data_IF_720036331014
#
_entry.id   IF_720036331014
#
_cell.length_a   1.000
_cell.length_b   1.000
_cell.length_c   1.000
_cell.angle_alpha   90.00
_cell.angle_beta   90.00
_cell.angle_gamma   90.00
#
_symmetry.space_group_name_H-M   'P 1'
#
loop_
_entity.id
_entity.type
_entity.pdbx_description
1 polymer ?
#
# COMPACT_ATOMS: atom_id res chain seq x y z
N UNK A 1 -47.32 0.89 -29.65
CA UNK A 1 -45.95 0.38 -29.26
C UNK A 1 -45.46 0.44 -28.08
N UNK A 2 -45.39 -0.56 -27.22
CA UNK A 2 -44.58 -0.20 -25.86
C UNK A 2 -43.68 -1.71 -26.00
N UNK A 3 -41.91 -0.68 -26.37
CA UNK A 3 -40.96 -2.30 -26.41
C UNK A 3 -40.75 -2.11 -25.07
N UNK A 4 -40.68 -3.74 -24.74
CA UNK A 4 -40.30 -4.10 -23.50
C UNK A 4 -38.61 -3.41 -23.09
N UNK A 5 -38.65 -2.90 -22.19
CA UNK A 5 -37.18 -2.56 -21.56
C UNK A 5 -36.84 -4.10 -20.91
N UNK A 6 -35.56 -4.74 -21.92
CA UNK A 6 -35.05 -5.92 -21.66
C UNK A 6 -34.16 -5.88 -19.93
N UNK A 7 -34.15 -6.46 -19.43
CA UNK A 7 -33.85 -6.62 -17.46
C UNK A 7 -32.16 -6.39 -18.16
N UNK A 8 -31.60 -5.30 -17.34
CA UNK A 8 -29.92 -5.63 -17.17
C UNK A 8 -29.72 -7.00 -16.70
N UNK A 9 -28.25 -7.66 -16.95
CA UNK A 9 -27.84 -8.38 -15.85
C UNK A 9 -27.65 -7.71 -14.73
N UNK A 10 -27.85 -8.68 -13.37
CA UNK A 10 -27.38 -7.97 -12.40
C UNK A 10 -26.22 -8.01 -11.59
N UNK A 11 -25.32 -6.98 -11.83
CA UNK A 11 -24.51 -6.68 -11.47
C UNK A 11 -23.88 -6.79 -10.23
N UNK A 12 -23.29 -8.05 -9.72
CA UNK A 12 -22.75 -7.37 -8.32
C UNK A 12 -21.62 -6.64 -7.84
N UNK A 13 -22.61 -5.21 -7.36
CA UNK A 13 -21.71 -4.27 -7.37
C UNK A 13 -21.33 -4.86 -5.53
N UNK A 14 -19.78 -4.29 -5.84
CA UNK A 14 -19.27 -3.99 -4.60
C UNK A 14 -19.12 -2.63 -4.26
N UNK A 15 -19.00 -2.32 -3.09
CA UNK A 15 -19.21 -0.97 -2.16
C UNK A 15 -17.42 -1.14 -1.34
N UNK A 16 -16.40 -0.66 -1.77
CA UNK A 16 -15.69 -0.19 -0.54
C UNK A 16 -16.02 1.26 -0.24
N UNK A 17 -16.81 0.95 0.80
CA UNK A 17 -16.92 2.32 1.82
C UNK A 17 -15.71 2.35 3.41
N UNK A 18 -14.75 3.00 2.81
CA UNK A 18 -14.44 3.46 4.70
C UNK A 18 -14.79 4.73 4.48
N UNK A 19 -15.80 4.58 5.50
CA UNK A 19 -16.21 6.33 6.14
C UNK A 19 -14.79 6.69 6.63
N UNK A 20 -14.51 7.92 6.90
CA UNK A 20 -13.58 8.77 8.08
C UNK A 20 -14.60 8.57 8.91
N UNK A 21 -15.62 7.91 9.97
CA UNK A 21 -15.67 7.88 10.96
C UNK A 21 -14.77 7.91 12.24
N UNK A 22 -14.87 8.27 12.96
CA UNK A 22 -14.10 8.15 14.34
C UNK A 22 -14.98 6.81 14.92
N UNK A 23 -14.18 5.84 14.79
CA UNK A 23 -14.70 4.15 14.96
C UNK A 23 -13.59 4.49 16.29
N UNK A 24 -13.90 4.06 17.45
CA UNK A 24 -13.53 3.66 18.76
C UNK A 24 -13.29 2.32 18.78
N UNK A 25 -12.83 1.44 18.25
CA UNK A 25 -12.97 -0.06 18.62
C UNK A 25 -12.05 -0.13 19.54
N UNK A 26 -12.80 -0.44 20.94
CA UNK A 26 -12.40 -1.20 22.09
C UNK A 26 -12.73 -2.44 22.00
N UNK A 27 -11.70 -3.57 21.67
CA UNK A 27 -11.06 -4.66 22.33
C UNK A 27 -9.80 -5.13 22.31
N UNK A 28 -9.77 -5.50 23.86
CA UNK A 28 -8.49 -5.79 24.21
C UNK A 28 -8.16 -7.25 23.69
N UNK A 29 -6.89 -7.22 21.96
CA UNK A 29 -5.79 -8.29 22.06
C UNK A 29 -4.78 -7.72 21.66
N UNK A 30 -3.60 -6.88 22.43
CA UNK A 30 -2.63 -7.01 22.29
C UNK A 30 -2.05 -5.87 21.17
N UNK A 31 -1.62 -4.65 21.54
CA UNK A 31 -0.11 -3.56 21.52
C UNK A 31 -0.12 -3.70 20.10
N UNK A 32 -0.71 -3.06 19.28
CA UNK A 32 -0.54 -2.27 18.10
C UNK A 32 -0.88 -1.25 17.90
N UNK A 33 -0.65 0.09 18.35
CA UNK A 33 -1.36 1.60 18.12
C UNK A 33 -0.71 1.70 16.90
N UNK A 34 -1.30 2.20 15.71
CA UNK A 34 -0.66 2.47 14.50
C UNK A 34 0.06 4.19 14.78
N UNK A 35 0.83 4.55 14.53
CA UNK A 35 1.69 5.51 14.13
C UNK A 35 0.95 5.50 13.21
N UNK A 36 0.21 6.78 12.62
CA UNK A 36 0.13 7.13 11.24
C UNK A 36 1.19 8.30 10.27
N UNK A 37 2.35 7.31 9.96
CA UNK A 37 3.24 7.15 8.89
C UNK A 37 2.18 7.43 7.72
N UNK A 38 2.32 8.36 7.11
CA UNK A 38 2.25 8.41 5.76
C UNK A 38 3.02 8.21 4.50
N UNK A 39 3.78 7.01 5.02
CA UNK A 39 4.69 6.10 4.04
C UNK A 39 3.43 5.20 2.68
N UNK A 40 3.60 5.60 1.31
CA UNK A 40 2.85 5.14 0.30
C UNK A 40 2.79 3.95 0.65
N UNK A 41 2.49 3.16 2.05
CA UNK A 41 3.05 1.48 1.74
C UNK A 41 1.85 0.88 0.74
N UNK A 42 2.22 0.04 0.10
CA UNK A 42 1.23 -0.54 -0.96
C UNK A 42 0.00 -1.00 -0.21
N UNK A 43 -1.11 -0.29 -1.02
CA UNK A 43 -2.23 -1.12 -0.01
C UNK A 43 -2.79 -2.17 -0.40
N UNK A 44 -3.32 -3.40 0.12
CA UNK A 44 -4.12 -4.14 0.66
C UNK A 44 -4.99 -4.14 -0.37
N UNK A 45 -5.90 -4.48 -2.04
CA UNK A 45 -6.63 -4.41 -2.52
C UNK A 45 -7.30 -6.03 -2.46
N UNK A 46 -8.34 -5.56 -1.99
CA UNK A 46 -9.01 -7.23 -2.26
C UNK A 46 -9.83 -7.19 -3.61
N UNK A 47 -9.32 -7.83 -4.63
CA UNK A 47 -9.72 -8.55 -5.45
C UNK A 47 -9.88 -10.32 -5.65
N UNK A 48 -10.30 -10.64 -4.62
CA UNK A 48 -10.28 -12.00 -4.43
C UNK A 48 -11.33 -12.86 -4.81
N UNK A 49 -10.68 -13.45 -5.89
CA UNK A 49 -11.20 -14.91 -6.38
C UNK A 49 -10.90 -16.60 -5.63
N UNK A 50 -11.75 -17.07 -4.95
CA UNK A 50 -11.35 -17.99 -4.42
C UNK A 50 -11.55 -19.39 -5.49
N UNK A 51 -10.65 -19.87 -6.40
CA UNK A 51 -10.90 -20.66 -7.19
C UNK A 51 -10.82 -22.26 -6.29
N UNK A 52 -11.04 -22.83 -5.88
CA UNK A 52 -10.48 -24.38 -5.52
C UNK A 52 -10.43 -24.92 -6.80
N UNK A 53 -9.00 -25.39 -6.59
CA UNK A 53 -8.71 -26.53 -8.08
C UNK A 53 -9.16 -27.81 -7.00
N UNK A 54 -8.98 -28.77 -8.13
CA UNK A 54 -9.75 -29.92 -7.43
C UNK A 54 -9.32 -31.25 -6.08
N UNK A 55 -8.40 -30.48 -5.58
CA UNK A 55 -7.90 -31.04 -4.74
C UNK A 55 -7.75 -29.80 -3.41
N UNK A 56 -8.17 -29.57 -2.92
CA UNK A 56 -8.07 -28.34 -1.69
C UNK A 56 -9.79 -27.83 -1.61
N UNK A 57 -10.30 -28.40 -0.36
CA UNK A 57 -11.72 -27.51 0.35
C UNK A 57 -11.43 -26.39 0.81
N UNK A 58 -10.53 -25.90 1.07
CA UNK A 58 -10.54 -24.29 1.60
C UNK A 58 -10.11 -23.55 1.19
N UNK A 59 -11.08 -22.50 0.80
CA UNK A 59 -10.93 -20.77 0.71
C UNK A 59 -9.82 -20.06 1.28
N UNK A 60 -9.21 -19.82 0.93
CA UNK A 60 -8.04 -18.79 2.22
C UNK A 60 -9.10 -17.64 2.49
N UNK A 61 -9.30 -17.64 4.27
CA UNK A 61 -10.10 -16.99 4.62
C UNK A 61 -9.17 -15.65 4.62
N UNK A 62 -9.68 -14.62 4.39
CA UNK A 62 -8.93 -13.31 4.74
C UNK A 62 -8.52 -13.20 6.62
N UNK A 63 -8.65 -13.93 7.23
CA UNK A 63 -8.07 -14.07 8.82
C UNK A 63 -6.12 -14.73 8.14
N UNK A 64 -6.17 -15.71 7.28
CA UNK A 64 -5.06 -16.54 6.86
C UNK A 64 -4.47 -15.86 5.96
N UNK A 65 -4.73 -14.54 5.17
CA UNK A 65 -4.29 -13.74 4.53
C UNK A 65 -3.37 -12.92 5.19
N UNK A 66 -4.35 -12.38 6.19
CA UNK A 66 -3.68 -10.99 7.16
C UNK A 66 -2.44 -11.65 7.87
N UNK A 67 -2.68 -12.77 8.00
CA UNK A 67 -1.19 -13.83 8.79
C UNK A 67 -0.26 -14.18 7.91
N UNK A 68 0.47 -13.41 7.85
CA UNK A 68 1.79 -13.78 7.15
C UNK A 68 3.11 -12.46 7.68
N UNK A 69 4.09 -12.66 6.38
CA UNK A 69 5.13 -11.65 6.76
C UNK A 69 6.14 -11.11 5.27
N UNK A 70 6.73 -10.11 5.47
CA UNK A 70 7.49 -9.79 4.56
C UNK A 70 8.32 -10.72 3.74
N UNK A 71 8.59 -11.10 2.75
CA UNK A 71 9.73 -11.51 2.12
C UNK A 71 10.53 -10.45 1.18
N UNK A 72 11.94 -10.03 1.35
CA UNK A 72 12.94 -9.29 0.94
C UNK A 72 13.09 -9.93 -0.40
N UNK A 73 13.48 -9.83 -1.62
CA UNK A 73 13.79 -9.80 -2.98
C UNK A 73 15.39 -9.10 -2.93
N UNK A 74 16.31 -9.83 -3.27
CA UNK A 74 17.68 -8.76 -3.70
C UNK A 74 17.18 -7.33 -4.36
N UNK A 75 17.74 -6.55 -4.46
CA UNK A 75 18.23 -5.39 -5.12
C UNK A 75 19.49 -4.78 -5.31
N UNK A 76 19.20 -4.41 -6.83
CA UNK A 76 20.81 -3.70 -7.04
C UNK A 76 21.10 -2.18 -6.03
N UNK A 77 22.53 -1.42 -6.21
CA UNK A 77 22.48 -0.65 -5.81
C UNK A 77 21.79 0.67 -6.59
N UNK A 78 22.06 0.27 -7.77
CA UNK A 78 20.70 1.65 -8.63
C UNK A 78 19.31 1.62 -7.92
N UNK A 79 18.85 0.66 -8.19
CA UNK A 79 17.57 0.43 -7.71
C UNK A 79 17.26 1.43 -5.84
N UNK A 80 18.18 0.64 -5.56
CA UNK A 80 18.00 1.49 -4.01
C UNK A 80 18.28 2.96 -4.25
N UNK A 81 19.27 3.42 -5.12
CA UNK A 81 19.82 4.69 -5.60
C UNK A 81 18.46 5.47 -5.44
N UNK A 82 17.56 4.53 -6.39
CA UNK A 82 16.56 5.70 -7.29
C UNK A 82 15.70 5.95 -5.91
N UNK A 83 15.26 4.78 -5.97
CA UNK A 83 14.07 4.75 -4.45
C UNK A 83 14.66 5.54 -2.98
N UNK A 84 15.96 5.73 -2.93
CA UNK A 84 16.65 7.11 -2.06
C UNK A 84 16.29 8.24 -2.37
N UNK A 85 16.45 8.65 -3.46
CA UNK A 85 15.98 9.95 -4.77
C UNK A 85 14.62 9.95 -4.00
N UNK A 86 13.72 8.87 -4.34
CA UNK A 86 12.42 9.76 -4.54
C UNK A 86 11.84 9.70 -3.08
N UNK A 87 12.43 8.99 -2.17
CA UNK A 87 12.32 9.44 -0.38
C UNK A 87 12.47 10.34 0.02
N UNK A 88 14.11 11.19 -0.27
CA UNK A 88 14.40 12.48 -0.10
C UNK A 88 13.59 13.38 -0.99
N UNK A 89 13.62 13.32 -2.49
CA UNK A 89 12.59 14.41 -2.49
C UNK A 89 11.22 14.37 -2.33
N UNK A 90 10.48 13.36 -1.66
CA UNK A 90 9.12 13.28 -1.30
C UNK A 90 9.62 13.97 0.55
N UNK A 91 10.46 13.85 0.98
CA UNK A 91 10.49 14.62 2.24
C UNK A 91 10.93 16.03 2.41
N UNK A 92 11.72 15.99 1.14
CA UNK A 92 11.83 17.72 0.94
C UNK A 92 10.66 18.33 0.53
N UNK A 93 9.64 17.91 -0.36
CA UNK A 93 8.29 18.57 -0.27
C UNK A 93 7.51 18.73 0.53
N UNK A 94 7.74 17.36 1.70
CA UNK A 94 7.13 18.04 2.65
C UNK A 94 7.56 18.83 3.70
N UNK A 95 8.63 18.97 3.43
CA UNK A 95 9.25 19.78 4.40
C UNK A 95 9.66 19.46 5.86
N UNK A 96 10.15 17.90 5.36
CA UNK A 96 10.78 17.08 6.23
C UNK A 96 12.39 17.26 6.84
N UNK A 97 12.80 17.24 7.98
CA UNK A 97 14.44 17.09 8.29
C UNK A 97 14.62 15.51 7.52
N UNK A 98 15.80 15.74 7.43
CA UNK A 98 16.41 13.99 7.12
C UNK A 98 16.28 13.12 8.01
N UNK A 99 15.87 13.40 9.28
CA UNK A 99 15.39 12.61 10.18
C UNK A 99 14.74 12.76 11.26
N UNK A 100 13.68 11.87 11.64
CA UNK A 100 12.67 12.33 12.77
C UNK A 100 12.99 12.20 14.41
N UNK A 101 14.07 11.79 14.03
CA UNK A 101 15.17 11.87 15.67
C UNK A 101 15.10 12.93 16.27
N UNK A 102 14.25 13.14 17.50
CA UNK A 102 14.35 14.41 18.50
C UNK A 102 15.59 14.78 19.14
N UNK A 103 16.24 15.58 19.29
CA UNK A 103 17.36 16.18 20.30
C UNK A 103 17.57 15.50 21.80
N UNK A 104 16.34 15.29 22.43
CA UNK A 104 16.05 14.79 23.27
C UNK A 104 15.86 13.31 23.79
N UNK A 105 16.00 12.72 22.44
CA UNK A 105 16.12 11.61 22.17
C UNK A 105 14.72 10.74 22.46
N UNK A 106 14.18 11.34 22.66
CA UNK A 106 12.35 11.00 22.66
C UNK A 106 11.48 10.22 21.20
N UNK A 107 11.02 9.37 21.35
CA UNK A 107 10.74 8.59 20.45
C UNK A 107 9.15 8.10 20.84
N UNK A 108 8.48 7.71 19.91
CA UNK A 108 7.01 6.53 20.60
C UNK A 108 5.86 7.03 20.10
N UNK A 109 4.68 7.02 20.91
CA UNK A 109 3.83 8.27 21.03
C UNK A 109 3.58 10.06 21.63
N UNK A 110 4.91 10.21 21.09
CA UNK A 110 5.50 11.26 21.08
C UNK A 110 5.26 12.02 19.46
N UNK A 111 5.47 13.33 19.57
CA UNK A 111 5.10 14.06 17.89
C UNK A 111 6.13 14.67 18.07
N UNK A 112 6.80 14.75 16.75
CA UNK A 112 8.37 15.34 16.32
C UNK A 112 7.61 17.25 16.59
N UNK A 113 8.97 17.83 17.22
CA UNK A 113 8.83 19.51 17.24
C UNK A 113 8.73 20.05 15.83
N UNK A 114 7.26 20.64 15.92
CA UNK A 114 6.89 21.47 15.05
C UNK A 114 6.60 20.23 13.62
N UNK A 115 6.55 19.15 13.64
CA UNK A 115 5.49 18.58 12.67
C UNK A 115 4.55 17.75 13.41
N UNK A 116 3.39 18.03 13.99
CA UNK A 116 2.31 17.46 14.88
C UNK A 116 2.13 16.28 13.95
N UNK A 117 1.85 16.25 12.65
CA UNK A 117 1.18 14.71 12.09
C UNK A 117 2.52 13.83 11.61
N UNK A 118 3.56 14.03 12.42
CA UNK A 118 4.64 13.21 12.39
C UNK A 118 4.90 12.82 13.59
N UNK A 119 4.74 11.30 13.96
CA UNK A 119 5.94 10.83 14.99
C UNK A 119 7.56 10.93 15.27
N UNK A 120 7.71 11.11 16.02
CA UNK A 120 9.55 11.16 16.49
C UNK A 120 9.84 9.36 16.79
N UNK A 121 10.61 9.40 15.49
CA UNK A 121 11.14 7.70 15.50
C UNK A 121 13.17 8.38 15.69
N UNK A 122 13.27 6.85 15.97
CA UNK A 122 15.29 7.56 15.79
C UNK A 122 15.75 7.14 14.29
N UNK A 123 16.46 7.48 14.58
CA UNK A 123 17.38 7.57 13.10
C UNK A 123 18.19 6.21 12.97
N UNK A 124 17.81 5.63 11.98
CA UNK A 124 17.66 4.03 11.58
C UNK A 124 19.34 3.89 11.28
N UNK A 125 19.89 5.01 10.54
CA UNK A 125 21.14 5.23 10.67
C UNK A 125 22.07 5.83 11.53
N UNK A 126 21.84 5.92 12.73
CA UNK A 126 22.32 6.48 13.77
C UNK A 126 22.86 5.44 15.17
N UNK A 127 23.52 6.19 16.08
CA UNK A 127 24.10 5.53 17.13
C UNK A 127 23.07 4.72 17.90
N UNK A 128 21.60 5.35 18.17
CA UNK A 128 20.48 5.02 18.97
C UNK A 128 19.38 4.84 18.40
N UNK A 129 19.43 3.85 17.60
CA UNK A 129 18.46 3.36 16.02
C UNK A 129 16.93 2.62 16.84
N UNK A 130 16.92 2.22 17.78
CA UNK A 130 15.80 1.41 19.02
C UNK A 130 15.05 2.05 19.54
N UNK A 131 14.16 2.55 19.28
CA UNK A 131 12.75 3.15 20.21
C UNK A 131 12.42 1.97 21.30
N UNK A 132 12.51 2.30 22.58
CA UNK A 132 12.61 1.75 23.72
C UNK A 132 12.25 2.31 24.97
N UNK A 133 11.09 2.34 25.29
CA UNK A 133 10.33 2.82 26.63
C UNK A 133 9.95 4.39 26.11
N UNK A 134 10.15 4.51 25.20
CA UNK A 134 9.67 6.13 24.94
C UNK A 134 11.05 7.16 24.62
N UNK A 135 11.94 6.38 24.46
CA UNK A 135 13.77 6.99 24.28
C UNK A 135 14.19 5.89 23.43
N UNK A 136 14.95 6.58 22.65
CA UNK A 136 16.27 5.92 21.36
C UNK A 136 17.57 5.67 21.93
N UNK A 137 17.98 4.25 21.94
CA UNK A 137 18.60 3.66 22.72
C UNK A 137 19.47 3.01 21.97
N UNK A 138 20.91 3.13 21.89
CA UNK A 138 21.91 2.03 21.63
C UNK A 138 21.43 0.61 22.45
N UNK A 139 20.56 -0.21 21.34
CA UNK A 139 20.59 -1.72 21.28
C UNK A 139 21.21 -2.86 20.27
N UNK A 140 21.05 -3.54 20.13
CA UNK A 140 21.35 -4.41 18.91
C UNK A 140 19.76 -5.10 18.50
N UNK A 141 19.84 -5.40 17.44
CA UNK A 141 18.96 -6.63 16.84
C UNK A 141 18.06 -6.78 17.73
N UNK A 142 18.72 -7.63 18.31
CA UNK A 142 17.97 -8.71 19.20
C UNK A 142 17.59 -8.37 20.28
N UNK A 143 18.47 -6.97 21.26
CA UNK A 143 18.13 -6.62 22.10
C UNK A 143 16.88 -5.54 21.83
N UNK A 144 16.07 -5.22 20.82
CA UNK A 144 15.55 -4.42 20.26
C UNK A 144 14.19 -5.26 20.49
N UNK A 145 13.93 -6.26 20.11
CA UNK A 145 12.95 -7.47 20.27
C UNK A 145 12.24 -7.52 21.07
N UNK A 146 11.18 -6.13 21.54
CA UNK A 146 10.38 -6.38 22.44
C UNK A 146 9.36 -5.88 21.75
N UNK A 147 8.23 -5.99 23.07
CA UNK A 147 6.28 -6.05 22.07
C UNK A 147 5.99 -4.53 22.01
N UNK A 148 6.87 -3.62 23.01
CA UNK A 148 6.81 -2.35 22.53
C UNK A 148 7.70 -1.58 22.18
N UNK A 149 9.02 -2.09 21.82
CA UNK A 149 10.21 -1.56 20.68
C UNK A 149 9.57 -1.64 19.77
N UNK A 150 10.59 -0.52 18.82
CA UNK A 150 10.75 0.04 17.84
C UNK A 150 11.79 -0.15 16.91
N UNK A 151 12.38 -1.67 16.12
CA UNK A 151 13.52 -1.18 15.86
C UNK A 151 13.71 -0.65 14.50
N UNK A 152 14.15 0.74 14.52
CA UNK A 152 14.29 1.71 12.99
C UNK A 152 15.09 1.10 11.74
N UNK A 153 15.86 0.22 12.48
CA UNK A 153 17.11 -0.46 11.51
C UNK A 153 16.35 -1.80 10.23
N UNK A 154 14.94 -1.56 10.69
CA UNK A 154 14.29 -2.86 9.86
C UNK A 154 13.59 -1.99 8.85
N UNK A 155 13.84 -1.56 8.15
CA UNK A 155 13.18 -0.65 7.06
C UNK A 155 12.75 -1.71 5.59
N UNK A 156 11.55 -2.26 5.73
CA UNK A 156 11.35 -3.15 4.75
C UNK A 156 10.79 -2.24 3.64
N UNK A 157 11.75 -1.78 2.54
CA UNK A 157 11.13 -1.10 1.19
C UNK A 157 10.15 -2.02 0.57
N UNK A 158 8.74 -1.84 0.56
CA UNK A 158 7.69 -2.70 -0.02
C UNK A 158 8.20 -2.43 -1.71
N UNK A 159 8.59 -1.75 -2.32
CA UNK A 159 9.28 -2.28 -3.49
C UNK A 159 10.25 -3.33 -3.82
N UNK A 160 10.87 -3.80 -2.58
CA UNK A 160 11.51 -4.98 -2.64
C UNK A 160 11.23 -6.19 -1.58
N UNK A 161 9.76 -6.13 -1.67
CA UNK A 161 9.58 -6.76 -0.68
C UNK A 161 7.87 -7.74 -1.50
N UNK A 162 7.61 -8.91 -0.85
CA UNK A 162 6.39 -9.60 -1.08
C UNK A 162 5.50 -10.16 0.21
N UNK A 163 4.49 -9.68 0.44
CA UNK A 163 3.43 -10.34 1.25
C UNK A 163 3.30 -12.10 1.11
N UNK A 164 3.96 -12.56 2.01
CA UNK A 164 3.47 -14.01 1.93
C UNK A 164 3.00 -14.50 2.92
N UNK A 165 1.76 -15.03 3.25
CA UNK A 165 0.64 -15.87 3.86
C UNK A 165 1.35 -16.74 4.61
N UNK A 166 1.74 -17.15 5.86
CA UNK A 166 1.92 -18.15 6.76
C UNK A 166 1.71 -19.17 6.13
N UNK A 167 0.60 -19.52 5.58
CA UNK A 167 -0.25 -20.84 5.29
C UNK A 167 -0.05 -20.56 3.59
N UNK A 168 1.31 -21.72 3.67
CA UNK A 168 1.30 -22.30 2.02
C UNK A 168 0.12 -22.63 1.67
N UNK A 169 -1.09 -23.11 1.63
CA UNK A 169 -2.04 -23.52 0.95
C UNK A 169 -2.68 -21.85 0.35
N UNK A 170 -2.31 -20.73 1.12
CA UNK A 170 -2.21 -19.34 0.41
C UNK A 170 -1.84 -19.11 -0.16
N UNK A 171 -1.90 -18.66 -1.04
CA UNK A 171 -0.65 -18.06 -2.38
C UNK A 171 -1.49 -16.74 -2.91
N UNK A 172 -0.79 -15.57 -3.15
CA UNK A 172 -1.04 -14.51 -3.48
C UNK A 172 -1.38 -14.32 -5.01
N UNK A 173 -2.44 -14.26 -5.84
CA UNK A 173 -1.93 -14.53 -7.36
C UNK A 173 -1.66 -12.96 -8.16
N UNK A 174 -0.71 -13.46 -8.44
CA UNK A 174 -0.28 -12.88 -9.39
C UNK A 174 -0.89 -12.45 -10.62
N UNK A 175 -1.28 -11.52 -11.18
CA UNK A 175 -1.89 -11.39 -12.64
C UNK A 175 -1.05 -11.08 -13.58
N UNK A 176 -0.75 -12.20 -14.59
CA UNK A 176 0.38 -12.05 -15.40
C UNK A 176 -0.09 -12.12 -17.06
N UNK A 177 -1.37 -11.83 -17.36
CA UNK A 177 -2.44 -12.19 -18.36
C UNK A 177 -3.99 -11.30 -18.27
N UNK A 178 -4.05 -10.46 -19.56
CA UNK A 178 -5.56 -9.93 -19.68
C UNK A 178 -6.68 -11.27 -19.22
N UNK A 179 -6.68 -12.29 -19.16
CA UNK A 179 -7.62 -13.42 -19.83
C UNK A 179 -7.69 -13.55 -17.94
N UNK A 180 -6.75 -13.85 -17.10
CA UNK A 180 -6.60 -13.97 -16.02
C UNK A 180 -7.10 -12.97 -15.17
N UNK A 181 -7.00 -11.70 -15.60
CA UNK A 181 -7.76 -10.61 -14.83
C UNK A 181 -9.45 -10.39 -15.22
N UNK A 182 -9.58 -10.71 -16.59
CA UNK A 182 -11.27 -10.75 -17.02
C UNK A 182 -11.78 -11.89 -16.74
N UNK A 183 -10.98 -13.04 -16.06
CA UNK A 183 -12.05 -14.17 -15.33
C UNK A 183 -12.38 -13.63 -13.76
N UNK A 184 -11.32 -12.80 -13.18
CA UNK A 184 -11.86 -12.09 -11.92
C UNK A 184 -12.77 -11.04 -12.18
N UNK A 185 -13.06 -10.43 -13.15
CA UNK A 185 -13.74 -9.18 -13.60
C UNK A 185 -14.59 -9.18 -14.36
N UNK A 186 -15.25 -10.08 -14.85
CA UNK A 186 -16.05 -10.74 -15.24
C UNK A 186 -17.13 -10.65 -15.11
N UNK A 187 -18.30 -9.22 -15.63
CA UNK A 187 -19.87 -8.72 -15.53
C UNK A 187 -19.62 -8.19 -13.45
N UNK A 188 -18.53 -7.40 -13.43
CA UNK A 188 -18.33 -7.25 -11.74
C UNK A 188 -18.41 -5.48 -11.95
N UNK A 189 -18.40 -4.44 -11.43
CA UNK A 189 -17.94 -3.33 -11.40
C UNK A 189 -18.03 -3.13 -9.49
N UNK A 190 -16.50 -2.34 -9.77
CA UNK A 190 -15.86 -2.05 -7.97
C UNK A 190 -15.87 -0.36 -8.04
N UNK A 191 -16.95 -0.25 -6.97
CA UNK A 191 -16.43 1.36 -6.73
C UNK A 191 -15.12 1.46 -5.76
N UNK A 192 -14.63 2.53 -6.00
CA UNK A 192 -13.70 3.32 -5.20
C UNK A 192 -14.54 4.78 -4.62
N UNK A 193 -14.72 4.50 -3.51
CA UNK A 193 -14.93 5.69 -2.65
C UNK A 193 -14.83 6.02 -1.23
N UNK A 194 -13.79 7.22 -1.59
CA UNK A 194 -13.52 7.19 -0.23
C UNK A 194 -12.48 8.83 -0.84
N UNK A 195 -11.24 9.28 -0.21
CA UNK A 195 -10.76 10.78 -0.05
C UNK A 195 -9.43 10.13 -1.22
N UNK A 196 -7.91 10.83 -1.07
CA UNK A 196 -7.03 10.73 -1.55
C UNK A 196 -6.34 9.33 -1.20
N UNK A 197 -6.57 8.64 0.07
CA UNK A 197 -6.37 7.34 0.35
C UNK A 197 -6.71 6.04 -0.64
N UNK A 198 -8.07 6.22 -1.14
CA UNK A 198 -8.65 5.44 -1.85
C UNK A 198 -8.17 5.43 -3.61
N UNK A 199 -8.30 6.66 -4.08
CA UNK A 199 -7.85 6.88 -4.98
C UNK A 199 -6.06 6.44 -5.15
N UNK A 200 -5.04 6.53 -4.30
CA UNK A 200 -4.24 5.94 -4.66
C UNK A 200 -4.55 4.21 -4.38
N UNK A 201 -5.42 3.32 -3.76
CA UNK A 201 -5.56 2.60 -3.63
C UNK A 201 -6.11 2.52 -5.05
N UNK A 202 -7.44 2.97 -5.77
CA UNK A 202 -7.69 2.32 -6.86
C UNK A 202 -6.14 2.55 -8.20
N UNK A 203 -5.35 3.38 -8.02
CA UNK A 203 -4.15 3.30 -9.29
C UNK A 203 -3.68 2.63 -8.97
N UNK A 204 -3.57 1.71 -7.96
CA UNK A 204 -2.37 0.36 -7.11
C UNK A 204 -2.84 -0.87 -7.76
N UNK A 205 -4.73 -0.48 -7.65
CA UNK A 205 -5.01 -1.78 -8.04
C UNK A 205 -4.60 -1.62 -9.66
N UNK A 206 -5.28 -0.63 -10.52
CA UNK A 206 -5.26 -0.63 -11.66
C UNK A 206 -3.69 -1.11 -12.26
N UNK A 207 -2.68 -0.47 -11.84
CA UNK A 207 -0.89 -0.75 -11.94
C UNK A 207 -1.31 -1.89 -11.84
N UNK A 208 -1.84 -3.10 -11.06
CA UNK A 208 -1.85 -4.62 -11.30
C UNK A 208 -2.52 -5.32 -11.92
N UNK A 209 -3.73 -4.57 -12.59
CA UNK A 209 -4.07 -5.22 -13.16
C UNK A 209 -4.18 -5.25 -14.43
N UNK A 210 -3.30 -3.85 -15.36
CA UNK A 210 -2.82 -3.70 -16.31
C UNK A 210 -1.20 -4.06 -16.68
N UNK A 211 -0.84 -4.91 -15.39
CA UNK A 211 0.91 -4.82 -15.29
C UNK A 211 1.69 -3.66 -15.54
N UNK A 212 2.63 -4.21 -15.60
CA UNK A 212 4.22 -3.25 -15.13
C UNK A 212 4.46 -2.40 -16.61
N UNK A 213 3.56 -1.57 -17.18
CA UNK A 213 3.95 -0.94 -18.49
C UNK A 213 3.31 0.66 -18.33
N UNK A 214 4.36 1.44 -17.86
CA UNK A 214 4.45 2.83 -17.30
C UNK A 214 2.95 3.66 -17.83
N UNK A 215 2.50 3.48 -18.57
CA UNK A 215 1.84 4.25 -19.35
C UNK A 215 0.20 4.07 -18.90
N UNK A 216 -0.17 2.57 -17.85
CA UNK A 216 -1.54 1.98 -18.06
C UNK A 216 -2.32 2.94 -17.21
N UNK A 217 -1.70 3.39 -15.95
CA UNK A 217 -2.69 4.26 -14.87
C UNK A 217 -3.04 5.35 -15.47
N UNK A 218 -2.24 6.10 -16.50
CA UNK A 218 -2.14 7.21 -16.82
C UNK A 218 -2.69 7.07 -18.45
N UNK A 219 -3.79 8.54 -18.44
CA UNK A 219 -4.33 9.14 -20.12
C UNK A 219 -4.09 8.66 -20.88
N UNK A 220 -4.08 8.44 -21.93
CA UNK A 220 -4.18 7.80 -23.59
C UNK A 220 -3.14 9.38 -24.48
N UNK A 221 -3.89 10.75 -23.90
CA UNK A 221 -3.81 11.80 -23.94
C UNK A 221 -2.62 12.54 -23.53
N UNK A 222 -1.80 11.79 -22.75
CA UNK A 222 -0.68 12.83 -21.86
C UNK A 222 0.67 12.30 -22.40
N UNK A 223 0.87 13.56 -22.58
CA UNK A 223 2.34 13.93 -23.40
C UNK A 223 3.47 13.00 -22.59
N UNK A 224 4.29 12.37 -23.52
CA UNK A 224 5.95 11.74 -22.94
C UNK A 224 6.26 12.21 -21.60
N UNK A 225 7.05 14.09 -22.13
CA UNK A 225 7.05 14.37 -20.73
C UNK A 225 6.49 13.77 -19.11
N UNK A 226 5.12 14.26 -19.11
CA UNK A 226 4.16 14.17 -18.50
C UNK A 226 4.05 12.40 -17.81
N UNK A 227 4.22 11.49 -18.91
CA UNK A 227 3.97 9.98 -18.40
C UNK A 227 5.77 10.18 -17.71
N UNK A 228 7.29 10.41 -17.96
CA UNK A 228 8.10 10.16 -17.85
C UNK A 228 8.22 10.72 -16.12
N UNK A 229 7.26 12.01 -16.51
CA UNK A 229 7.55 12.78 -14.71
C UNK A 229 6.43 12.32 -13.54
N UNK A 230 5.74 11.00 -14.17
CA UNK A 230 4.63 10.39 -13.34
C UNK A 230 4.77 9.54 -13.19
N UNK A 231 6.08 8.74 -13.52
CA UNK A 231 6.35 7.07 -13.91
C UNK A 231 6.59 6.65 -12.32
N UNK A 232 6.41 5.48 -11.68
CA UNK A 232 6.67 4.60 -11.29
C UNK A 232 6.22 5.21 -9.71
N UNK A 233 6.82 6.14 -8.77
CA UNK A 233 6.89 6.15 -7.48
C UNK A 233 5.82 7.91 -7.51
N UNK A 234 6.40 8.43 -8.57
CA UNK A 234 5.43 9.87 -8.36
C UNK A 234 4.31 9.99 -8.86
N UNK A 235 3.37 8.84 -9.47
CA UNK A 235 2.54 9.06 -9.65
C UNK A 235 1.26 9.44 -8.81
N UNK A 236 1.76 9.47 -7.51
CA UNK A 236 0.79 9.95 -6.43
C UNK A 236 1.03 10.85 -5.81
N UNK A 237 2.00 11.61 -6.50
CA UNK A 237 2.00 13.07 -6.09
C UNK A 237 1.18 13.91 -6.90
N UNK A 238 0.38 15.16 -6.16
CA UNK A 238 -0.74 16.22 -6.57
C UNK A 238 -0.62 16.58 -8.00
N UNK A 239 0.02 16.97 -8.33
CA UNK A 239 0.48 17.36 -9.80
C UNK A 239 0.23 16.08 -10.85
N UNK A 240 0.30 14.88 -10.59
CA UNK A 240 0.28 13.97 -11.31
C UNK A 240 -1.24 13.11 -11.46
N UNK A 241 -2.02 13.97 -10.57
CA UNK A 241 -3.43 13.78 -10.26
C UNK A 241 -4.56 13.83 -11.82
N UNK A 242 -4.43 14.80 -12.54
CA UNK A 242 -4.66 15.48 -13.73
C UNK A 242 -4.63 14.28 -14.68
N UNK A 243 -3.56 13.28 -14.47
CA UNK A 243 -3.31 12.82 -16.18
C UNK A 243 -3.59 11.10 -15.39
N UNK A 244 -4.08 10.58 -14.53
CA UNK A 244 -4.74 9.58 -13.67
C UNK A 244 -5.84 9.23 -14.19
N UNK A 245 -5.91 7.99 -14.96
CA UNK A 245 -7.33 7.45 -15.54
C UNK A 245 -8.16 7.88 -14.43
N UNK A 246 -8.99 7.88 -14.26
CA UNK A 246 -10.14 8.18 -13.17
C UNK A 246 -11.57 7.33 -13.46
N UNK A 247 -11.84 6.71 -14.50
CA UNK A 247 -12.77 5.70 -14.38
C UNK A 247 -12.52 4.71 -15.72
N UNK A 248 -11.96 3.80 -15.00
CA UNK A 248 -11.80 2.03 -16.26
C UNK A 248 -12.64 1.24 -16.49
N UNK A 249 -12.44 0.76 -18.08
CA UNK A 249 -13.80 -0.24 -18.59
C UNK A 249 -12.57 -1.71 -19.09
N UNK A 250 -12.19 -2.35 -17.93
CA UNK A 250 -11.13 -3.69 -18.91
C UNK A 250 -12.26 -4.68 -19.04
N UNK A 251 -11.69 -5.69 -19.75
CA UNK A 251 -12.53 -6.84 -20.45
C UNK A 251 -13.80 -6.37 -21.38
N UNK A 252 -13.32 -5.06 -22.25
CA UNK A 252 -14.07 -4.69 -23.36
C UNK A 252 -15.92 -4.90 -23.09
N UNK A 253 -15.67 -4.64 -21.47
CA UNK A 253 -17.29 -4.44 -20.79
C UNK A 253 -17.71 -5.56 -20.84
N UNK A 254 -17.11 -6.52 -20.18
CA UNK A 254 -18.21 -7.90 -20.42
C UNK A 254 -18.14 -8.42 -18.73
#
# INVERSE_FOLDING_TARGET
MMSKLKPRPTSKVFYFMISLGFILITTLASGMTMGTSFGIGHLFLELWHAEGGPVNPHPCSLDQMLDGHWVLRGHTSAELAELEVFLRRTRDFHQLPATLQRDDNKCGNLNFPNHQWHRAVCNPKGATPCCMNNSCVNQTAQECQCPECYDMRQSVHAEFATWVPNNSSCKMRQFSSEEDVCRVLQNKTIYFIGDSFMRQVYTSLLAVLRGNRARHVLRDDVSQANVDKCDKYYRYFADCRYYLIWDSQECNGT
#
